data_IF_695699510374
#
_entry.id   IF_695699510374
#
_cell.length_a   1.000
_cell.length_b   1.000
_cell.length_c   1.000
_cell.angle_alpha   90.00
_cell.angle_beta   90.00
_cell.angle_gamma   90.00
#
_symmetry.space_group_name_H-M   'P 1'
#
loop_
_entity.id
_entity.type
_entity.pdbx_description
1 polymer ?
#
# COMPACT_ATOMS: atom_id res chain seq x y z
N UNK A 1 -30.12 31.26 -2.13
CA UNK A 1 -29.87 30.29 -2.91
C UNK A 1 -28.78 29.12 -3.28
N UNK A 2 -29.39 28.34 -2.70
CA UNK A 2 -28.05 27.03 -2.22
C UNK A 2 -27.17 26.77 -4.01
N UNK A 3 -25.89 27.65 -4.35
CA UNK A 3 -25.17 27.02 -5.76
C UNK A 3 -25.14 25.59 -5.07
N UNK A 4 -25.75 24.65 -6.46
CA UNK A 4 -25.47 23.42 -6.51
C UNK A 4 -23.97 22.86 -6.60
N UNK A 5 -23.05 22.70 -5.49
CA UNK A 5 -21.59 22.18 -5.95
C UNK A 5 -21.60 21.53 -6.58
N UNK A 6 -21.07 21.70 -7.84
CA UNK A 6 -20.48 21.15 -9.15
C UNK A 6 -19.36 19.71 -8.72
N UNK A 7 -20.41 18.79 -8.79
CA UNK A 7 -19.39 17.21 -8.71
C UNK A 7 -18.39 17.09 -9.64
N UNK A 8 -17.25 17.13 -8.91
CA UNK A 8 -16.27 17.34 -9.63
C UNK A 8 -16.27 15.74 -10.60
N UNK A 9 -15.00 14.81 -11.42
CA UNK A 9 -14.96 14.05 -11.98
C UNK A 9 -13.91 13.28 -11.60
N UNK A 10 -14.07 12.11 -11.27
CA UNK A 10 -12.66 11.17 -10.87
C UNK A 10 -11.99 11.18 -11.88
N UNK A 11 -10.67 10.62 -12.06
CA UNK A 11 -9.59 10.62 -12.91
C UNK A 11 -9.98 9.15 -13.55
N UNK A 12 -9.70 9.82 -15.50
CA UNK A 12 -9.92 8.45 -15.46
C UNK A 12 -8.51 7.50 -15.79
N UNK A 13 -8.53 6.10 -16.50
CA UNK A 13 -7.04 5.10 -16.37
C UNK A 13 -5.89 6.03 -16.97
N UNK A 14 -6.82 6.81 -18.33
CA UNK A 14 -5.50 7.13 -19.29
C UNK A 14 -5.32 8.61 -18.31
N UNK A 15 -5.60 9.43 -17.61
CA UNK A 15 -5.45 10.40 -16.77
C UNK A 15 -4.58 10.44 -15.83
N UNK A 16 -5.00 8.81 -15.01
CA UNK A 16 -3.80 8.65 -13.98
C UNK A 16 -2.21 8.24 -14.47
N UNK A 17 -2.42 7.09 -15.84
CA UNK A 17 -1.57 6.94 -16.65
C UNK A 17 -0.14 7.81 -17.00
N UNK A 18 -1.05 9.09 -17.69
CA UNK A 18 -0.48 10.67 -17.81
C UNK A 18 -0.07 11.33 -17.03
N UNK A 19 -0.69 11.66 -15.74
CA UNK A 19 -0.09 12.17 -14.46
C UNK A 19 0.98 11.42 -14.31
N UNK A 20 0.96 10.33 -13.97
CA UNK A 20 2.12 9.34 -13.24
C UNK A 20 3.28 9.15 -13.99
N UNK A 21 3.26 9.11 -15.53
CA UNK A 21 3.92 8.91 -16.56
C UNK A 21 5.15 10.49 -16.51
N UNK A 22 4.33 11.60 -16.33
CA UNK A 22 4.94 12.99 -16.91
C UNK A 22 5.34 13.55 -15.60
N UNK A 23 5.29 12.86 -14.03
CA UNK A 23 5.02 13.79 -13.06
C UNK A 23 6.56 14.20 -12.55
N UNK A 24 6.89 15.21 -12.30
CA UNK A 24 8.20 15.34 -11.98
C UNK A 24 8.44 15.29 -10.22
N UNK A 25 9.06 14.76 -9.46
CA UNK A 25 9.49 14.74 -8.36
C UNK A 25 10.02 16.09 -7.77
N UNK A 26 9.74 16.48 -6.48
CA UNK A 26 9.94 17.60 -6.03
C UNK A 26 11.61 17.59 -5.92
N UNK A 27 12.65 18.04 -6.19
CA UNK A 27 13.96 17.89 -6.34
C UNK A 27 14.46 17.60 -3.90
N UNK A 28 13.63 19.03 -4.08
CA UNK A 28 14.30 19.35 -2.42
C UNK A 28 13.69 18.11 -1.88
N UNK A 29 12.79 17.13 -1.99
CA UNK A 29 11.86 16.39 -1.26
C UNK A 29 12.48 14.74 -1.69
N UNK A 30 13.84 14.63 -2.80
CA UNK A 30 14.05 13.24 -2.88
C UNK A 30 14.61 12.91 -1.56
N UNK A 31 15.55 13.58 -0.86
CA UNK A 31 16.53 12.98 0.13
C UNK A 31 15.60 12.45 1.40
N UNK A 32 14.36 13.26 1.56
CA UNK A 32 12.81 12.77 2.47
C UNK A 32 12.67 11.09 1.77
N UNK A 33 11.78 11.37 0.55
CA UNK A 33 11.36 10.03 0.06
C UNK A 33 12.15 8.96 -0.25
N UNK A 34 14.11 8.90 -0.19
CA UNK A 34 14.48 7.60 -0.12
C UNK A 34 14.42 7.37 1.22
N UNK A 35 14.64 8.05 2.30
CA UNK A 35 14.94 8.24 3.67
C UNK A 35 13.51 6.89 4.23
N UNK A 36 12.63 7.50 3.49
CA UNK A 36 11.38 7.04 3.87
C UNK A 36 11.76 5.58 3.49
N UNK A 37 11.67 5.34 1.74
CA UNK A 37 11.78 4.16 1.10
C UNK A 37 12.63 2.89 2.28
N UNK A 38 13.87 3.57 2.33
CA UNK A 38 15.21 2.81 2.84
C UNK A 38 14.77 2.25 4.25
N UNK A 39 14.65 3.45 5.25
CA UNK A 39 14.05 2.99 6.37
C UNK A 39 12.70 2.23 6.80
N UNK A 40 12.05 2.50 5.83
CA UNK A 40 10.37 2.23 6.46
C UNK A 40 9.96 0.78 5.71
N UNK A 41 10.14 1.35 3.81
CA UNK A 41 9.36 0.02 3.47
C UNK A 41 10.38 -1.16 3.08
N UNK A 42 11.47 -0.89 2.93
CA UNK A 42 12.61 -1.76 2.37
C UNK A 42 12.17 -2.81 3.18
N UNK A 43 13.35 -2.36 4.30
CA UNK A 43 13.27 -3.57 6.12
C UNK A 43 12.15 -4.23 6.03
N UNK A 44 10.85 -3.51 5.88
CA UNK A 44 9.60 -4.24 6.10
C UNK A 44 9.23 -5.44 5.11
N UNK A 45 9.93 -5.13 3.88
CA UNK A 45 9.30 -5.76 2.54
C UNK A 45 8.71 -7.42 2.75
N UNK A 46 9.55 -8.59 3.32
CA UNK A 46 9.25 -9.58 3.64
C UNK A 46 8.11 -9.69 4.32
N UNK A 47 7.49 -8.51 5.55
CA UNK A 47 5.99 -9.02 6.35
C UNK A 47 4.85 -8.25 5.25
N UNK A 48 5.31 -7.39 4.49
CA UNK A 48 4.31 -7.40 3.13
C UNK A 48 4.07 -8.21 1.92
N UNK A 49 5.21 -8.80 1.88
CA UNK A 49 4.76 -9.85 0.73
C UNK A 49 4.13 -11.40 1.47
N UNK A 50 4.58 -11.46 3.22
CA UNK A 50 3.69 -12.49 3.97
C UNK A 50 2.44 -11.93 3.97
N UNK A 51 1.89 -10.97 3.96
CA UNK A 51 0.50 -10.46 3.63
C UNK A 51 -0.02 -10.02 2.24
N UNK A 52 0.49 -10.60 1.80
CA UNK A 52 -0.11 -10.39 0.26
C UNK A 52 -0.10 -11.98 -0.03
N UNK A 53 0.57 -12.74 0.66
CA UNK A 53 0.61 -14.19 0.01
C UNK A 53 -1.03 -14.82 0.81
N UNK A 54 -0.99 -14.45 2.34
CA UNK A 54 -2.39 -14.58 3.07
C UNK A 54 -3.71 -14.09 2.14
N UNK A 55 -3.45 -12.79 1.61
CA UNK A 55 -4.55 -12.29 1.23
C UNK A 55 -4.88 -13.12 0.25
N UNK A 56 -3.67 -13.71 -0.74
CA UNK A 56 -4.64 -14.97 -1.97
C UNK A 56 -4.81 -16.42 -1.96
N UNK A 57 -5.13 -16.43 -0.60
CA UNK A 57 -5.05 -17.82 0.09
C UNK A 57 -3.61 -18.95 -0.49
N UNK A 58 -2.77 -18.51 -0.42
CA UNK A 58 -0.99 -19.19 -0.88
C UNK A 58 -1.03 -19.84 0.01
N UNK A 59 -0.82 -21.05 0.36
CA UNK A 59 -0.36 -22.03 1.89
C UNK A 59 0.90 -21.43 2.51
N UNK A 60 1.23 -21.33 3.60
CA UNK A 60 1.71 -20.81 5.22
C UNK A 60 2.91 -20.92 4.53
N UNK A 61 3.60 -20.05 4.87
CA UNK A 61 5.49 -19.17 5.40
C UNK A 61 6.02 -20.09 5.99
N UNK A 62 5.64 -20.72 6.64
CA UNK A 62 6.30 -21.56 7.88
C UNK A 62 6.76 -22.75 7.46
N UNK A 63 6.65 -23.16 6.27
CA UNK A 63 7.43 -24.02 5.41
C UNK A 63 8.35 -23.89 4.91
N UNK A 64 8.69 -22.70 4.76
CA UNK A 64 9.62 -22.28 4.40
C UNK A 64 10.63 -21.39 4.90
N UNK A 65 10.42 -20.69 6.28
CA UNK A 65 11.31 -21.05 7.37
C UNK A 65 12.14 -21.66 7.84
N UNK A 66 12.06 -22.79 7.94
CA UNK A 66 12.80 -23.88 7.53
C UNK A 66 13.76 -24.29 7.19
N UNK A 67 13.90 -23.86 5.99
CA UNK A 67 15.16 -23.92 4.94
C UNK A 67 15.84 -22.78 4.49
N UNK A 68 15.54 -21.65 5.31
CA UNK A 68 16.21 -20.35 4.88
C UNK A 68 17.38 -20.19 5.79
N UNK A 69 17.17 -20.77 6.88
CA UNK A 69 17.83 -20.45 8.48
C UNK A 69 19.26 -21.74 8.38
N UNK A 70 19.66 -22.09 7.47
CA UNK A 70 20.74 -22.92 7.63
C UNK A 70 21.61 -23.09 6.32
N UNK A 71 21.54 -22.37 5.30
CA UNK A 71 22.30 -22.28 3.44
C UNK A 71 23.07 -21.40 3.88
N UNK A 72 24.41 -21.52 3.84
CA UNK A 72 25.78 -20.24 3.46
C UNK A 72 25.60 -20.98 1.93
N UNK A 73 25.81 -20.06 0.79
CA UNK A 73 25.59 -19.56 -0.07
C UNK A 73 26.68 -20.52 -0.54
N UNK A 74 27.33 -21.56 -0.34
CA UNK A 74 27.90 -22.85 -0.89
C UNK A 74 27.64 -24.06 -1.08
N UNK A 75 26.49 -24.10 0.05
CA UNK A 75 25.65 -25.65 0.69
C UNK A 75 24.41 -26.11 -0.21
N UNK A 76 24.36 -25.42 -1.65
CA UNK A 76 23.28 -25.61 -2.12
C UNK A 76 23.40 -27.26 -2.95
N UNK A 77 24.18 -27.65 -2.76
CA UNK A 77 24.27 -28.96 -3.51
C UNK A 77 23.77 -30.07 -2.31
N UNK A 78 23.67 -30.06 -1.07
CA UNK A 78 23.16 -30.77 -0.19
C UNK A 78 21.72 -30.93 -0.17
N UNK A 79 20.69 -29.12 -0.72
CA UNK A 79 19.20 -29.17 -0.43
C UNK A 79 18.99 -30.61 -1.82
N UNK A 80 19.87 -30.52 -2.47
CA UNK A 80 19.16 -31.60 -3.50
C UNK A 80 18.77 -32.83 -3.29
N UNK A 81 19.84 -33.57 -2.55
CA UNK A 81 19.98 -34.74 -2.06
C UNK A 81 18.89 -34.80 -0.99
N UNK A 82 18.30 -34.03 -0.39
CA UNK A 82 17.40 -34.23 0.85
C UNK A 82 15.58 -34.47 0.43
N UNK A 83 15.49 -33.28 -0.72
CA UNK A 83 14.31 -33.39 -1.80
C UNK A 83 14.07 -34.45 -2.50
N UNK A 84 15.16 -35.46 -2.70
CA UNK A 84 15.00 -36.43 -3.44
C UNK A 84 14.46 -37.77 -2.52
N UNK A 85 15.03 -37.77 -1.60
CA UNK A 85 14.46 -38.61 -0.52
C UNK A 85 12.99 -38.46 0.11
N UNK A 86 12.35 -37.24 -0.44
CA UNK A 86 11.38 -37.36 -0.25
C UNK A 86 9.94 -37.19 -1.18
N UNK A 87 10.14 -37.53 -2.14
CA UNK A 87 9.43 -38.00 -3.73
C UNK A 87 9.00 -36.51 -4.27
N UNK A 88 9.58 -35.27 -3.66
CA UNK A 88 8.86 -34.35 -4.50
C UNK A 88 10.24 -33.94 -5.41
N UNK A 89 9.27 -33.80 -6.81
CA UNK A 89 9.93 -33.68 -7.99
C UNK A 89 10.69 -32.45 -8.31
N UNK A 90 11.62 -32.34 -8.94
CA UNK A 90 12.77 -31.33 -8.99
C UNK A 90 11.91 -29.69 -9.97
N UNK A 91 11.65 -29.15 -8.70
CA UNK A 91 11.19 -27.88 -9.21
C UNK A 91 12.82 -27.08 -8.95
N UNK A 92 13.27 -26.66 -10.11
CA UNK A 92 14.09 -25.73 -10.11
C UNK A 92 14.21 -24.13 -8.90
N UNK A 93 15.45 -24.48 -7.69
CA UNK A 93 15.39 -23.19 -7.23
C UNK A 93 15.65 -21.94 -8.04
N UNK A 94 14.52 -21.02 -8.73
CA UNK A 94 14.38 -20.59 -9.58
C UNK A 94 14.60 -19.26 -8.72
N UNK A 95 15.99 -18.02 -8.73
CA UNK A 95 16.04 -16.78 -8.08
C UNK A 95 14.49 -16.46 -8.77
N UNK A 96 13.95 -15.72 -7.66
CA UNK A 96 12.67 -15.59 -8.06
C UNK A 96 12.85 -13.86 -9.44
N UNK A 97 12.08 -14.35 -9.94
CA UNK A 97 12.14 -13.27 -11.46
C UNK A 97 11.65 -12.28 -10.86
N UNK A 98 11.90 -11.13 -11.22
CA UNK A 98 11.19 -9.82 -10.94
C UNK A 98 9.60 -9.85 -10.94
N UNK A 99 8.95 -9.80 -10.20
CA UNK A 99 7.50 -9.62 -8.96
C UNK A 99 6.54 -9.26 -10.46
N UNK A 100 6.25 -10.12 -10.78
CA UNK A 100 5.31 -9.88 -12.27
C UNK A 100 4.62 -11.36 -12.27
N UNK A 101 4.31 -11.16 -10.91
CA UNK A 101 3.32 -12.78 -10.60
C UNK A 101 1.85 -12.04 -10.53
N UNK A 102 1.10 -12.30 -11.34
CA UNK A 102 -0.44 -11.03 -12.02
C UNK A 102 -1.54 -11.60 -10.99
N UNK A 103 -1.05 -12.52 -9.90
CA UNK A 103 -2.18 -12.42 -8.37
C UNK A 103 -1.79 -11.85 -7.61
N UNK A 104 -2.73 -11.27 -6.60
CA UNK A 104 -3.26 -10.26 -5.34
C UNK A 104 -2.28 -8.99 -5.40
N UNK A 105 -2.54 -8.49 -4.54
CA UNK A 105 -2.03 -6.72 -4.24
C UNK A 105 -0.60 -7.01 -4.43
N UNK A 106 -0.22 -6.16 -4.87
CA UNK A 106 1.63 -6.35 -4.52
C UNK A 106 2.17 -5.58 -3.39
N UNK A 107 3.06 -5.88 -3.18
CA UNK A 107 3.90 -5.84 -1.60
C UNK A 107 3.64 -4.36 -1.37
N UNK A 108 4.39 -3.62 -2.41
CA UNK A 108 4.53 -2.17 -2.36
C UNK A 108 2.88 -1.43 -2.43
N UNK A 109 2.22 -1.62 -2.84
CA UNK A 109 0.45 -1.05 -2.65
C UNK A 109 -0.07 -1.34 -0.94
N UNK A 110 0.64 -2.61 -0.41
CA UNK A 110 0.65 -2.57 1.03
C UNK A 110 1.04 -1.34 1.73
N UNK A 111 2.68 -1.59 1.62
CA UNK A 111 3.04 -0.16 2.18
C UNK A 111 3.09 0.29 2.24
N UNK A 112 2.65 1.59 0.91
CA UNK A 112 1.78 2.68 0.88
C UNK A 112 0.65 2.95 1.70
N UNK A 113 0.04 2.07 1.47
CA UNK A 113 -1.37 1.94 2.95
C UNK A 113 -1.21 2.08 3.91
N UNK A 114 -0.22 1.35 4.85
CA UNK A 114 0.40 1.37 5.76
C UNK A 114 1.23 2.36 6.30
N UNK A 115 2.07 2.81 5.17
CA UNK A 115 2.42 4.28 5.42
C UNK A 115 1.38 5.53 5.56
N UNK A 116 0.07 5.35 4.96
CA UNK A 116 -0.68 6.60 4.93
C UNK A 116 -1.76 6.66 6.01
N UNK A 117 -2.57 4.98 6.56
CA UNK A 117 -2.81 4.68 7.68
C UNK A 117 -2.56 5.10 8.58
N UNK A 118 -1.54 4.66 8.96
CA UNK A 118 -0.71 3.81 10.31
C UNK A 118 0.75 4.95 10.48
N UNK A 119 1.38 5.58 9.31
CA UNK A 119 2.72 5.88 9.45
C UNK A 119 3.43 5.10 9.87
N UNK A 120 3.24 4.27 9.40
CA UNK A 120 4.53 3.10 9.44
C UNK A 120 4.33 1.89 11.02
N UNK A 121 3.44 2.57 11.63
CA UNK A 121 2.67 2.02 12.79
C UNK A 121 2.33 0.64 13.06
N UNK A 122 3.04 -0.11 13.21
CA UNK A 122 2.27 -1.78 13.41
C UNK A 122 1.29 -2.22 14.30
N UNK A 123 1.07 -1.04 15.06
CA UNK A 123 0.32 -1.38 16.25
C UNK A 123 -0.92 -0.91 15.97
N UNK A 124 -1.35 -0.24 15.08
CA UNK A 124 -2.91 -0.16 14.06
C UNK A 124 -3.15 -0.40 13.44
N UNK A 125 -4.36 -0.87 13.31
CA UNK A 125 -5.07 -1.58 11.86
C UNK A 125 -5.19 -0.72 10.82
N UNK A 126 -4.81 -1.51 9.78
CA UNK A 126 -4.74 -0.93 8.08
C UNK A 126 -6.08 -0.45 7.97
N UNK A 127 -6.80 -0.57 8.23
CA UNK A 127 -8.10 -0.04 7.90
C UNK A 127 -7.93 1.30 8.18
N UNK A 128 -7.51 2.26 9.34
CA UNK A 128 -7.67 3.41 9.38
C UNK A 128 -7.04 3.95 10.72
N UNK A 129 -5.75 3.60 11.04
CA UNK A 129 -4.79 3.75 11.97
C UNK A 129 -5.53 3.33 13.58
N UNK A 130 -6.70 2.95 13.61
CA UNK A 130 -7.13 2.58 15.20
C UNK A 130 -6.13 1.45 15.95
N UNK A 131 -6.36 2.01 17.24
CA UNK A 131 -5.15 1.13 17.65
C UNK A 131 -5.50 -0.56 17.62
N UNK A 132 -4.92 -1.63 17.34
CA UNK A 132 -5.06 -3.01 17.50
C UNK A 132 -5.66 -3.78 18.55
N UNK A 133 -5.91 -3.05 19.71
CA UNK A 133 -5.77 -3.22 21.32
C UNK A 133 -7.64 -3.02 20.92
N UNK A 134 -8.42 -3.08 20.21
CA UNK A 134 -9.62 -3.08 20.34
C UNK A 134 -10.22 -3.28 19.05
N UNK A 135 -11.58 -3.23 18.83
CA UNK A 135 -12.01 -3.33 17.15
C UNK A 135 -11.84 -1.56 16.79
N UNK A 136 -11.64 -1.50 15.25
CA UNK A 136 -11.76 -0.37 14.92
C UNK A 136 -13.42 0.12 15.31
N UNK A 137 -13.22 1.73 15.98
CA UNK A 137 -13.94 2.27 15.96
C UNK A 137 -14.56 3.46 15.00
N UNK A 138 -13.76 3.87 14.20
CA UNK A 138 -13.82 4.56 13.31
C UNK A 138 -13.80 3.94 12.02
N UNK A 139 -14.68 4.39 10.78
CA UNK A 139 -15.33 3.70 9.92
C UNK A 139 -14.12 3.03 8.83
N UNK A 140 -14.38 1.39 8.68
CA UNK A 140 -15.00 1.02 8.92
C UNK A 140 -15.20 0.60 10.32
N UNK A 141 -16.28 0.04 11.21
CA UNK A 141 -16.17 -0.07 12.97
C UNK A 141 -16.26 -1.81 12.70
N UNK A 142 -15.88 -1.97 13.91
CA UNK A 142 -15.70 -3.32 14.11
C UNK A 142 -15.03 -4.57 13.74
N UNK A 143 -14.38 -3.99 12.93
CA UNK A 143 -13.27 -4.85 12.47
C UNK A 143 -11.99 -5.02 13.05
N UNK A 144 -11.02 -6.07 12.61
CA UNK A 144 -11.13 -7.00 11.69
C UNK A 144 -12.05 -8.66 12.30
N UNK A 145 -12.83 -9.01 11.39
CA UNK A 145 -13.50 -10.06 11.69
C UNK A 145 -12.47 -11.41 11.64
N UNK A 146 -11.91 -11.92 12.95
CA UNK A 146 -11.06 -12.78 13.09
C UNK A 146 -11.64 -13.52 14.27
N UNK A 147 -10.98 -15.16 14.09
CA UNK A 147 -11.75 -15.91 15.24
C UNK A 147 -11.60 -15.82 16.75
N UNK A 148 -10.88 -14.78 17.07
CA UNK A 148 -10.57 -14.16 18.52
C UNK A 148 -10.81 -12.75 18.98
N UNK A 149 -10.91 -12.22 20.20
CA UNK A 149 -11.07 -11.63 20.55
C UNK A 149 -9.83 -10.32 20.64
N UNK A 150 -9.72 -9.14 20.32
CA UNK A 150 -8.33 -8.16 20.50
C UNK A 150 -7.78 -8.60 22.05
N UNK A 151 -6.23 -8.21 21.47
CA UNK A 151 -5.80 -7.65 20.66
C UNK A 151 -5.07 -8.16 19.70
N UNK A 152 -5.11 -7.79 18.43
CA UNK A 152 -4.87 -8.29 17.27
C UNK A 152 -3.26 -8.25 16.50
N UNK A 153 -3.04 -8.84 15.79
CA UNK A 153 -1.59 -8.84 15.12
C UNK A 153 -1.97 -7.28 14.06
N UNK A 154 -0.99 -6.80 13.37
CA UNK A 154 -1.33 -6.34 12.22
C UNK A 154 -1.43 -7.09 10.80
N UNK A 155 -0.70 -8.23 10.96
CA UNK A 155 -1.22 -8.84 9.43
C UNK A 155 -2.69 -9.64 9.81
N UNK A 156 -3.17 -10.39 10.71
CA UNK A 156 -4.78 -10.46 10.92
C UNK A 156 -5.69 -8.55 10.22
N UNK A 157 -5.34 -7.59 10.68
CA UNK A 157 -6.06 -6.48 10.60
C UNK A 157 -6.02 -5.98 9.27
N UNK A 158 -4.70 -6.62 8.48
CA UNK A 158 -3.64 -5.81 7.46
C UNK A 158 -4.69 -7.19 5.94
N UNK A 159 -4.50 -8.51 6.00
CA UNK A 159 -5.19 -9.66 5.56
C UNK A 159 -6.59 -8.97 5.44
N UNK A 160 -7.72 -8.88 6.48
CA UNK A 160 -8.88 -8.56 7.00
C UNK A 160 -9.18 -7.19 5.84
N UNK A 161 -8.48 -6.53 6.34
CA UNK A 161 -8.66 -4.94 5.36
C UNK A 161 -8.56 -4.83 3.97
N UNK A 162 -7.64 -5.74 3.57
CA UNK A 162 -6.84 -5.92 2.02
C UNK A 162 -8.71 -6.59 1.45
N UNK A 163 -8.95 -7.85 1.85
CA UNK A 163 -10.20 -8.53 1.37
C UNK A 163 -11.29 -7.42 1.63
N UNK A 164 -11.43 -6.54 2.80
CA UNK A 164 -12.56 -5.93 2.77
C UNK A 164 -12.97 -4.91 1.32
N UNK A 165 -11.67 -4.22 1.22
CA UNK A 165 -11.69 -3.30 -0.09
C UNK A 165 -11.30 -4.18 -1.37
N UNK A 166 -11.75 -5.54 -1.41
CA UNK A 166 -12.04 -6.46 -2.40
C UNK A 166 -10.62 -6.92 -3.12
N UNK A 167 -9.39 -6.13 -2.59
CA UNK A 167 -7.95 -6.81 -3.66
C UNK A 167 -7.90 -7.90 -3.64
N UNK A 168 -8.16 -9.31 -3.10
CA UNK A 168 -8.32 -10.35 -3.29
C UNK A 168 -8.89 -11.05 -4.88
N UNK A 169 -9.63 -9.78 -5.12
CA UNK A 169 -10.38 -10.23 -6.44
C UNK A 169 -9.77 -9.30 -7.38
N UNK A 170 -8.50 -8.99 -7.63
CA UNK A 170 -7.97 -7.78 -8.40
C UNK A 170 -6.75 -8.61 -8.88
N UNK A 171 -7.12 -8.98 -10.68
CA UNK A 171 -6.20 -10.00 -11.34
C UNK A 171 -4.98 -9.10 -11.60
N UNK A 172 -5.45 -7.83 -12.37
CA UNK A 172 -4.26 -6.85 -12.92
C UNK A 172 -3.84 -5.94 -12.02
N UNK A 173 -2.95 -5.31 -11.88
CA UNK A 173 -2.03 -4.24 -11.17
C UNK A 173 -1.52 -3.52 -11.83
N UNK A 174 -1.65 -2.68 -12.89
CA UNK A 174 -1.22 -1.87 -13.38
C UNK A 174 -1.08 -0.40 -13.18
N UNK A 175 -0.72 0.23 -13.40
CA UNK A 175 -0.60 1.56 -12.60
C UNK A 175 -2.16 2.63 -13.02
N UNK A 176 -2.82 2.67 -13.48
CA UNK A 176 -4.30 3.22 -13.34
C UNK A 176 -4.95 2.56 -11.91
N UNK A 177 -4.73 1.20 -11.72
CA UNK A 177 -5.17 0.55 -10.53
C UNK A 177 -4.79 0.48 -9.52
N UNK A 178 -3.54 0.57 -9.40
CA UNK A 178 -2.60 0.78 -8.92
C UNK A 178 -3.14 2.51 -7.67
N UNK A 179 -3.38 3.58 -8.88
CA UNK A 179 -3.25 4.63 -8.33
C UNK A 179 -4.76 5.04 -7.72
N UNK A 180 -5.41 4.56 -8.65
CA UNK A 180 -7.03 4.90 -8.23
C UNK A 180 -7.35 3.76 -6.87
N UNK A 181 -6.88 2.74 -6.66
CA UNK A 181 -7.11 2.17 -5.34
C UNK A 181 -6.53 2.64 -4.32
N UNK A 182 -5.17 3.39 -4.45
CA UNK A 182 -4.67 3.95 -3.29
C UNK A 182 -5.60 5.43 -3.01
N UNK A 183 -5.69 5.84 -3.90
CA UNK A 183 -6.62 7.14 -4.09
C UNK A 183 -8.00 6.24 -2.86
N UNK A 184 -8.88 5.49 -3.74
CA UNK A 184 -10.27 5.27 -3.18
C UNK A 184 -10.11 4.79 -1.44
N UNK A 185 -8.67 3.71 -1.13
CA UNK A 185 -8.39 3.90 0.19
C UNK A 185 -8.61 5.34 1.08
N UNK A 186 -7.97 6.33 0.79
CA UNK A 186 -8.16 7.53 1.61
C UNK A 186 -9.44 8.20 1.15
N UNK A 187 -10.00 7.66 0.09
CA UNK A 187 -11.59 8.74 -0.33
C UNK A 187 -10.67 10.23 -1.74
N UNK A 188 -11.91 9.56 -2.44
CA UNK A 188 -12.12 10.63 -3.90
C UNK A 188 -12.67 12.07 -3.50
N UNK A 189 -12.55 12.89 -2.21
CA UNK A 189 -13.12 13.83 -2.04
C UNK A 189 -12.22 15.40 -2.64
N UNK A 190 -11.08 15.36 -2.65
CA UNK A 190 -10.36 15.80 -3.57
C UNK A 190 -11.02 15.80 -5.35
N UNK A 191 -11.13 15.04 -5.94
CA UNK A 191 -11.54 14.82 -7.38
C UNK A 191 -12.88 15.36 -7.20
N UNK A 192 -13.53 14.78 -6.43
CA UNK A 192 -15.41 14.75 -6.21
C UNK A 192 -15.59 16.60 -6.11
N UNK A 193 -15.43 16.97 -5.09
CA UNK A 193 -15.53 18.53 -4.50
C UNK A 193 -14.92 19.29 -4.38
N UNK A 194 -13.68 19.05 -5.16
CA UNK A 194 -12.53 20.12 -5.12
C UNK A 194 -12.09 20.23 -6.21
N UNK A 195 -12.65 19.56 -7.33
CA UNK A 195 -11.88 19.53 -8.64
C UNK A 195 -10.25 19.39 -9.24
N UNK A 196 -9.61 18.69 -8.09
CA UNK A 196 -8.32 18.97 -7.98
C UNK A 196 -7.62 17.27 -7.88
N UNK A 197 -6.25 17.22 -7.97
CA UNK A 197 -5.49 16.05 -7.58
C UNK A 197 -4.99 15.94 -6.07
N UNK A 198 -5.37 14.78 -5.65
CA UNK A 198 -5.41 14.33 -4.47
C UNK A 198 -3.92 14.52 -3.62
N UNK A 199 -3.38 15.21 -2.81
CA UNK A 199 -2.74 15.67 -1.96
C UNK A 199 -1.79 13.65 -1.63
N UNK A 200 -2.89 12.89 -1.37
CA UNK A 200 -2.58 11.32 -1.06
C UNK A 200 -1.89 10.89 -2.34
N UNK A 201 -2.14 11.10 -3.37
CA UNK A 201 -1.21 10.71 -4.37
C UNK A 201 -0.06 11.57 -4.99
N UNK A 202 -0.19 12.81 -4.85
CA UNK A 202 0.45 13.56 -5.52
C UNK A 202 1.44 14.75 -5.28
N UNK A 203 1.06 14.73 -3.99
CA UNK A 203 1.70 15.24 -2.30
C UNK A 203 3.14 15.48 -2.84
N UNK A 204 4.33 16.57 -3.40
CA UNK A 204 6.11 16.36 -3.28
C UNK A 204 6.19 16.16 -4.81
N UNK A 205 5.35 16.41 -5.90
CA UNK A 205 5.77 16.50 -7.40
C UNK A 205 4.88 18.10 -7.54
N UNK A 206 5.48 17.97 -9.05
CA UNK A 206 4.62 19.39 -9.53
C UNK A 206 3.15 19.36 -9.95
N UNK A 207 2.71 17.81 -9.85
CA UNK A 207 1.19 18.04 -10.02
C UNK A 207 0.53 18.61 -8.44
N UNK A 208 1.06 18.39 -7.33
CA UNK A 208 0.48 19.61 -6.60
C UNK A 208 1.27 21.01 -5.75
N UNK A 209 -0.01 21.16 -5.42
CA UNK A 209 0.87 22.80 -5.18
C UNK A 209 0.16 23.09 -3.58
N UNK A 210 -0.90 22.80 -3.30
CA UNK A 210 -1.67 23.20 -1.78
C UNK A 210 -3.08 22.61 -1.85
N UNK A 211 -3.87 22.73 -0.90
CA UNK A 211 -5.00 22.54 -1.11
C UNK A 211 -5.23 20.69 -0.06
N UNK A 212 -5.68 20.94 1.17
CA UNK A 212 -6.07 19.86 2.31
C UNK A 212 -7.48 20.27 2.87
N UNK A 213 -7.31 18.04 2.99
CA UNK A 213 -8.82 18.51 4.05
C UNK A 213 -7.99 18.58 5.23
N UNK A 214 -8.46 19.24 6.56
CA UNK A 214 -7.96 19.21 7.71
C UNK A 214 -9.10 19.07 8.63
N UNK A 215 -8.96 17.73 9.58
CA UNK A 215 -10.12 17.16 10.89
C UNK A 215 -9.82 18.55 11.98
N UNK A 216 -10.81 19.02 12.00
CA UNK A 216 -11.04 19.83 12.94
C UNK A 216 -12.69 19.79 13.92
N UNK A 217 -12.00 19.59 15.44
CA UNK A 217 -12.96 19.37 16.47
C UNK A 217 -13.66 20.42 16.52
N UNK A 218 -15.15 20.50 16.11
CA UNK A 218 -15.95 21.07 16.17
C UNK A 218 -17.12 20.64 16.96
N UNK A 219 -17.95 21.50 17.84
CA UNK A 219 -18.88 21.13 19.15
C UNK A 219 -18.86 19.51 19.68
N UNK A 220 -17.57 19.26 19.79
CA UNK A 220 -17.22 18.05 20.41
C UNK A 220 -16.96 16.51 19.22
N UNK A 221 -17.46 17.19 18.08
CA UNK A 221 -17.35 16.40 16.66
C UNK A 221 -16.08 16.76 15.87
N UNK A 222 -15.85 15.42 15.36
CA UNK A 222 -14.74 15.52 14.42
C UNK A 222 -15.38 15.89 12.80
N UNK A 223 -14.60 17.44 12.06
CA UNK A 223 -14.99 17.75 11.20
C UNK A 223 -13.97 18.17 10.16
N UNK A 224 -14.11 17.53 9.08
CA UNK A 224 -13.13 17.41 7.86
C UNK A 224 -13.44 18.78 6.62
N UNK A 225 -12.62 19.83 6.71
CA UNK A 225 -12.59 21.16 6.57
C UNK A 225 -11.78 21.04 5.88
N UNK A 226 -12.38 22.10 4.22
CA UNK A 226 -11.05 22.20 2.88
C UNK A 226 -10.35 23.39 3.25
N UNK A 227 -8.95 23.83 3.31
CA UNK A 227 -8.53 24.22 3.29
C UNK A 227 -7.29 24.76 1.63
N UNK A 228 -7.94 25.49 0.90
CA UNK A 228 -6.86 25.71 -0.65
C UNK A 228 -5.26 25.81 -0.17
N UNK A 229 -5.26 27.13 0.92
CA UNK A 229 -3.79 27.37 0.80
C UNK A 229 -2.98 26.56 2.13
N UNK A 230 -3.61 25.52 2.20
CA UNK A 230 -2.80 24.54 3.32
C UNK A 230 -1.95 23.31 2.76
N UNK A 231 -0.56 23.47 2.85
CA UNK A 231 0.11 22.48 1.57
C UNK A 231 0.13 21.21 2.78
N UNK A 232 0.62 19.98 2.08
CA UNK A 232 0.76 18.58 2.12
C UNK A 232 1.88 18.76 3.10
N UNK A 233 2.25 18.42 4.53
CA UNK A 233 3.84 17.62 4.50
C UNK A 233 3.80 16.34 4.57
N UNK A 234 2.91 15.39 4.12
CA UNK A 234 2.91 14.31 3.69
C UNK A 234 3.27 13.83 2.74
N UNK A 235 3.93 13.10 2.40
CA UNK A 235 4.03 12.97 0.58
C UNK A 235 3.23 12.28 0.20
N UNK A 236 2.98 11.93 -1.32
CA UNK A 236 2.30 11.73 -1.70
C UNK A 236 2.77 10.21 -2.22
N UNK A 237 1.15 9.02 -1.91
CA UNK A 237 1.82 7.29 -2.50
C UNK A 237 2.75 7.66 -3.68
N UNK A 238 2.30 8.53 -4.68
CA UNK A 238 2.46 8.15 -6.54
C UNK A 238 3.58 8.81 -6.45
N UNK A 239 4.26 9.55 -5.25
CA UNK A 239 5.53 10.08 -5.33
C UNK A 239 6.64 9.08 -5.03
N UNK A 240 6.53 8.45 -3.47
CA UNK A 240 6.60 7.49 -3.08
C UNK A 240 7.26 5.92 -4.08
N UNK A 241 5.61 5.64 -4.64
CA UNK A 241 6.06 4.55 -6.19
C UNK A 241 6.83 5.09 -7.06
N UNK A 242 6.97 6.00 -7.70
CA UNK A 242 7.76 6.81 -8.89
C UNK A 242 9.55 6.50 -8.38
N UNK A 243 9.40 7.05 -7.16
CA UNK A 243 11.03 6.92 -6.58
C UNK A 243 11.28 5.60 -6.59
N UNK A 244 10.80 4.39 -6.29
CA UNK A 244 10.82 3.22 -6.14
C UNK A 244 11.01 2.60 -7.59
N UNK A 245 10.43 3.21 -8.49
CA UNK A 245 10.66 2.53 -9.92
C UNK A 245 11.56 2.95 -10.49
N UNK A 246 11.91 4.68 -10.21
CA UNK A 246 12.94 4.97 -10.79
C UNK A 246 14.22 4.57 -10.10
N UNK A 247 14.36 4.04 -9.21
CA UNK A 247 15.51 3.06 -8.34
C UNK A 247 15.44 1.89 -8.72
N UNK A 248 14.64 1.20 -9.65
CA UNK A 248 14.82 0.02 -10.03
C UNK A 248 14.33 -1.28 -9.05
N UNK A 249 13.63 -0.41 -7.62
CA UNK A 249 13.24 -1.77 -6.96
C UNK A 249 11.87 -1.75 -6.94
N UNK A 250 11.03 -1.71 -7.77
CA UNK A 250 9.50 -2.82 -8.23
C UNK A 250 9.52 -2.22 -9.79
N UNK A 251 9.37 -2.81 -10.22
CA UNK A 251 8.83 -2.86 -11.76
C UNK A 251 7.13 -2.58 -11.99
N UNK A 252 6.27 -1.65 -12.89
CA UNK A 252 5.10 -1.79 -12.54
C UNK A 252 4.64 -1.68 -14.50
N UNK A 253 3.64 -2.61 -15.01
CA UNK A 253 2.72 -2.45 -15.64
C UNK A 253 1.79 -0.77 -16.14
N UNK A 254 1.67 -0.38 -17.49
CA UNK A 254 1.03 0.86 -17.51
C UNK A 254 0.39 0.40 -18.32
N UNK A 255 -0.11 -0.65 -18.42
CA UNK A 255 -1.82 -0.85 -20.08
C UNK A 255 -2.44 -2.21 -19.16
#
# INVERSE_FOLDING_TARGET
MAKSKKIGKILSPAEYVKLYSTMKLDGKKIAQIDLLIDHKIIPNKNRYVSIRNQVVGAVDSNITRNLICFANPEDTASIASVLKGQGLRNNTFTIPAPVADSKGVPWFVIALIHYIECDFNFSKHLFNGDSLKDYTHRFPPGYPKVHHKPPFTFDESAVNALKYEGFDKIDHWNVPVILKNLEKYNGFGYEMYQNMNSPYLWSGSDIYKSGKYIETKKDGKWKSDFYPKAVSSQLGTAVILKRMETRGLITIIYN
#
